data_IF_589015835037
#
_entry.id   IF_589015835037
#
_cell.length_a   1.000
_cell.length_b   1.000
_cell.length_c   1.000
_cell.angle_alpha   90.00
_cell.angle_beta   90.00
_cell.angle_gamma   90.00
#
_symmetry.space_group_name_H-M   'P 1'
#
loop_
_entity.id
_entity.type
_entity.pdbx_description
1 polymer ?
#
# COMPACT_ATOMS: atom_id res chain seq x y z
N UNK A 1 9.37 7.07 -32.29
CA UNK A 1 10.26 6.05 -31.13
C UNK A 1 10.74 6.49 -29.85
N UNK A 2 10.10 6.79 -28.91
CA UNK A 2 10.88 6.62 -27.62
C UNK A 2 12.00 5.73 -27.58
N UNK A 3 12.89 6.45 -27.20
CA UNK A 3 14.32 5.51 -27.22
C UNK A 3 14.85 4.74 -26.17
N UNK A 4 14.98 3.63 -26.15
CA UNK A 4 15.22 2.61 -24.77
C UNK A 4 15.51 2.78 -23.97
N UNK A 5 16.52 3.85 -23.86
CA UNK A 5 17.19 4.73 -22.40
C UNK A 5 16.20 5.53 -21.62
N UNK A 6 15.01 5.64 -22.75
CA UNK A 6 13.80 6.64 -21.66
C UNK A 6 12.97 5.46 -21.25
N UNK A 7 12.59 4.76 -21.47
CA UNK A 7 12.29 3.81 -20.94
C UNK A 7 13.00 3.13 -18.91
N UNK A 8 13.94 3.01 -19.51
CA UNK A 8 14.96 2.37 -18.13
C UNK A 8 14.64 3.38 -16.93
N UNK A 9 15.21 4.94 -17.44
CA UNK A 9 14.88 5.53 -16.49
C UNK A 9 13.57 6.27 -15.81
N UNK A 10 12.62 6.15 -17.15
CA UNK A 10 11.10 6.27 -16.62
C UNK A 10 10.84 4.67 -15.51
N UNK A 11 11.61 3.86 -15.65
CA UNK A 11 10.96 2.46 -14.74
C UNK A 11 11.62 2.96 -13.22
N UNK A 12 12.84 3.36 -13.40
CA UNK A 12 13.61 3.89 -12.03
C UNK A 12 13.49 5.05 -11.28
N UNK A 13 12.52 6.16 -12.36
CA UNK A 13 12.06 7.32 -11.30
C UNK A 13 10.65 6.96 -10.85
N UNK A 14 10.71 7.09 -9.09
CA UNK A 14 9.72 6.60 -8.42
C UNK A 14 8.34 7.81 -8.50
N UNK A 15 8.85 8.82 -8.56
CA UNK A 15 7.76 9.43 -9.56
C UNK A 15 6.80 9.54 -10.27
N UNK A 16 7.45 8.39 -11.32
CA UNK A 16 6.93 8.39 -12.78
C UNK A 16 5.65 7.49 -12.85
N UNK A 17 4.56 7.57 -13.46
CA UNK A 17 3.39 6.93 -13.46
C UNK A 17 3.61 5.56 -13.60
N UNK A 18 4.89 5.15 -14.96
CA UNK A 18 5.18 3.89 -14.84
C UNK A 18 6.82 3.52 -14.11
N UNK A 19 6.64 3.08 -13.03
CA UNK A 19 8.04 3.04 -12.30
C UNK A 19 7.69 1.48 -12.02
N UNK A 20 8.64 1.03 -11.39
CA UNK A 20 8.89 -0.74 -10.99
C UNK A 20 7.80 -1.03 -9.81
N UNK A 21 7.53 -0.68 -9.13
CA UNK A 21 6.46 -0.83 -7.91
C UNK A 21 5.34 -0.33 -8.86
N UNK A 22 5.14 0.13 -9.34
CA UNK A 22 3.35 -0.03 -9.92
C UNK A 22 3.38 -1.23 -11.33
N UNK A 23 4.68 -1.37 -12.28
CA UNK A 23 4.26 -2.62 -12.66
C UNK A 23 4.53 -4.22 -11.68
N UNK A 24 4.92 -4.17 -10.43
CA UNK A 24 5.18 -5.07 -9.65
C UNK A 24 3.46 -5.20 -9.27
N UNK A 25 2.92 -4.19 -8.67
CA UNK A 25 1.07 -4.13 -8.55
C UNK A 25 0.71 -4.67 -9.40
N UNK A 26 0.70 -4.10 -10.38
CA UNK A 26 -0.27 -4.98 -11.52
C UNK A 26 -0.19 -6.28 -11.89
N UNK A 27 0.89 -6.42 -11.86
CA UNK A 27 1.20 -7.88 -12.16
C UNK A 27 0.88 -8.71 -10.80
N UNK A 28 0.70 -8.51 -9.94
CA UNK A 28 0.45 -9.39 -8.83
C UNK A 28 -1.14 -8.99 -8.61
N UNK A 29 -2.09 -7.75 -8.65
CA UNK A 29 -3.39 -7.47 -9.06
C UNK A 29 -3.92 -8.73 -10.41
N UNK A 30 -3.39 -8.63 -11.46
CA UNK A 30 -3.50 -9.73 -12.50
C UNK A 30 -3.90 -11.14 -12.01
N UNK A 31 -2.46 -11.03 -11.33
CA UNK A 31 -2.18 -12.46 -10.59
C UNK A 31 -3.30 -12.92 -9.97
N UNK A 32 -3.95 -12.24 -8.74
CA UNK A 32 -4.58 -12.58 -7.69
C UNK A 32 -5.82 -12.18 -8.03
N UNK A 33 -6.64 -11.76 -9.20
CA UNK A 33 -7.98 -11.25 -9.86
C UNK A 33 -7.73 -12.90 -11.25
N UNK A 34 -6.62 -13.03 -11.90
CA UNK A 34 -7.10 -14.82 -12.43
C UNK A 34 -7.08 -15.56 -11.51
N UNK A 35 -6.43 -16.01 -10.33
CA UNK A 35 -6.32 -16.83 -8.90
C UNK A 35 -7.84 -17.66 -8.23
N UNK A 36 -9.09 -17.27 -9.09
CA UNK A 36 -10.30 -17.56 -8.67
C UNK A 36 -10.77 -18.95 -9.17
N UNK A 37 -11.20 -19.83 -8.63
CA UNK A 37 -11.14 -21.69 -9.42
C UNK A 37 -12.30 -21.41 -10.35
N UNK A 38 -13.24 -20.50 -10.55
CA UNK A 38 -13.48 -20.70 -12.15
C UNK A 38 -12.74 -20.23 -13.07
N UNK A 39 -12.06 -19.09 -12.74
CA UNK A 39 -11.23 -18.77 -14.21
C UNK A 39 -10.19 -19.60 -14.54
N UNK A 40 -9.63 -20.20 -13.41
CA UNK A 40 -8.59 -21.37 -13.51
C UNK A 40 -9.32 -22.49 -14.45
N UNK A 41 -10.08 -22.52 -15.05
CA UNK A 41 -10.72 -23.26 -15.75
C UNK A 41 -10.60 -23.43 -17.15
N UNK A 42 -9.78 -21.80 -17.58
CA UNK A 42 -9.36 -21.26 -18.77
C UNK A 42 -7.89 -21.77 -18.85
N UNK A 43 -7.58 -22.46 -19.63
CA UNK A 43 -6.25 -23.23 -19.78
C UNK A 43 -4.86 -22.24 -19.78
N UNK A 44 -5.44 -21.03 -20.81
CA UNK A 44 -4.52 -19.44 -20.57
C UNK A 44 -4.45 -19.43 -19.31
N UNK A 45 -5.34 -19.36 -18.41
CA UNK A 45 -5.06 -18.37 -17.32
C UNK A 45 -4.36 -19.50 -16.46
N UNK A 46 -5.06 -20.72 -16.33
CA UNK A 46 -3.92 -21.86 -15.46
C UNK A 46 -2.47 -21.81 -16.06
N UNK A 47 -2.12 -22.00 -17.02
CA UNK A 47 -0.92 -21.86 -17.42
C UNK A 47 -0.38 -20.58 -16.82
N UNK A 48 -1.01 -19.43 -17.02
CA UNK A 48 -0.30 -18.13 -16.45
C UNK A 48 -0.17 -18.31 -14.50
N UNK A 49 -1.37 -18.59 -14.26
CA UNK A 49 -1.17 -18.56 -12.77
C UNK A 49 0.34 -19.76 -12.36
N UNK A 50 0.35 -21.54 -12.62
CA UNK A 50 1.33 -21.65 -12.63
C UNK A 50 2.49 -21.51 -12.63
N UNK A 51 3.02 -20.72 -13.98
CA UNK A 51 4.29 -20.10 -14.36
C UNK A 51 4.55 -19.09 -13.46
N UNK A 52 3.03 -18.06 -13.07
CA UNK A 52 3.87 -16.56 -12.26
C UNK A 52 3.97 -17.18 -10.64
N UNK A 53 3.37 -18.29 -10.70
CA UNK A 53 3.30 -19.00 -8.90
C UNK A 53 4.67 -18.65 -8.00
N UNK A 54 5.74 -19.27 -8.57
CA UNK A 54 6.72 -18.84 -7.81
C UNK A 54 7.33 -17.90 -7.41
N UNK A 55 7.24 -16.83 -8.49
CA UNK A 55 7.70 -15.51 -8.92
C UNK A 55 6.74 -14.52 -7.83
N UNK A 56 5.75 -14.21 -7.75
CA UNK A 56 4.62 -14.01 -7.28
C UNK A 56 4.73 -14.20 -5.14
N UNK A 57 5.12 -15.19 -5.53
CA UNK A 57 5.04 -15.77 -4.04
C UNK A 57 6.50 -15.43 -3.15
N UNK A 58 7.80 -15.26 -3.82
CA UNK A 58 8.60 -14.68 -3.33
C UNK A 58 8.96 -12.98 -3.45
N UNK A 59 7.74 -12.29 -4.78
CA UNK A 59 7.72 -11.05 -4.70
C UNK A 59 6.90 -10.72 -3.49
N UNK A 60 6.05 -11.40 -2.63
CA UNK A 60 4.94 -11.46 -1.91
C UNK A 60 5.90 -11.68 -0.62
N UNK A 61 6.79 -12.71 -0.35
CA UNK A 61 7.70 -12.87 0.94
C UNK A 61 8.49 -11.60 0.90
N UNK A 62 8.79 -10.95 -0.11
CA UNK A 62 10.03 -9.84 -0.22
C UNK A 62 9.45 -8.24 0.00
N UNK A 63 8.38 -8.34 0.35
CA UNK A 63 7.37 -7.27 0.49
C UNK A 63 7.05 -6.71 2.13
N UNK A 64 6.92 -5.83 2.32
CA UNK A 64 6.59 -5.18 3.57
C UNK A 64 5.26 -6.06 3.81
N UNK A 65 5.03 -6.33 4.97
CA UNK A 65 3.05 -6.84 5.58
C UNK A 65 3.18 -6.37 6.78
N UNK A 66 1.34 -6.37 6.65
CA UNK A 66 1.03 -6.15 8.13
C UNK A 66 1.64 -6.95 9.36
N UNK A 67 1.96 -8.02 9.42
CA UNK A 67 2.65 -8.80 10.42
C UNK A 67 4.01 -8.28 10.26
N UNK A 68 4.68 -7.55 9.98
CA UNK A 68 5.76 -6.73 10.07
C UNK A 68 5.95 -5.56 11.66
N UNK A 69 4.67 -5.48 11.79
CA UNK A 69 4.10 -4.71 13.01
C UNK A 69 3.19 -5.20 14.05
N UNK A 70 3.89 -5.14 15.41
CA UNK A 70 3.02 -5.69 16.26
C UNK A 70 1.89 -4.33 16.32
N UNK A 71 0.66 -4.58 17.11
CA UNK A 71 -0.09 -3.69 17.55
C UNK A 71 0.18 -3.58 18.87
N UNK A 72 0.24 -2.43 19.29
CA UNK A 72 -0.19 -1.63 20.35
C UNK A 72 -1.30 -1.06 20.57
N UNK A 73 -1.65 -0.44 20.21
CA UNK A 73 -2.94 0.22 20.66
C UNK A 73 -3.90 0.95 19.49
N UNK A 74 -5.04 0.64 19.14
CA UNK A 74 -5.82 1.50 17.86
C UNK A 74 -5.80 3.23 18.67
N UNK A 75 -5.60 3.79 18.02
CA UNK A 75 -5.40 5.39 18.04
C UNK A 75 -6.19 6.51 17.43
N UNK A 76 -7.26 6.01 16.84
CA UNK A 76 -8.33 7.04 15.98
C UNK A 76 -9.26 5.63 14.89
N UNK A 77 -10.22 5.68 14.66
CA UNK A 77 -11.09 5.23 13.88
C UNK A 77 -11.43 6.14 12.52
N UNK A 78 -11.81 5.91 11.65
CA UNK A 78 -11.90 6.72 10.58
C UNK A 78 -13.48 5.99 9.26
N UNK A 79 -14.06 7.08 8.56
CA UNK A 79 -15.24 6.20 7.88
C UNK A 79 -14.53 5.93 6.67
N UNK A 80 -13.36 5.06 6.68
CA UNK A 80 -12.57 4.20 5.47
C UNK A 80 -11.75 2.98 6.46
N UNK A 81 -11.66 2.44 7.76
CA UNK A 81 -10.78 1.88 8.88
C UNK A 81 -10.34 2.07 9.86
N UNK A 82 -8.97 2.42 9.88
CA UNK A 82 -8.63 2.70 11.74
C UNK A 82 -7.31 3.32 11.70
N UNK A 83 -6.60 4.04 12.31
CA UNK A 83 -5.50 3.96 12.88
C UNK A 83 -4.77 2.82 13.98
N UNK A 84 -3.53 2.58 13.99
CA UNK A 84 -3.12 1.87 14.90
C UNK A 84 -1.58 2.49 15.40
N UNK A 85 -1.69 2.22 16.70
CA UNK A 85 0.17 2.55 16.91
C UNK A 85 0.55 1.19 16.66
N UNK A 86 1.30 1.28 16.50
CA UNK A 86 2.17 -0.14 16.00
C UNK A 86 3.25 -0.16 16.41
N UNK A 87 4.84 -0.89 16.54
CA UNK A 87 5.84 -1.02 16.38
C UNK A 87 6.62 -2.07 15.36
N UNK A 88 7.10 -1.45 14.70
CA UNK A 88 8.15 -2.48 13.53
C UNK A 88 9.22 -3.63 13.95
N UNK A 89 9.44 -4.87 13.74
CA UNK A 89 9.80 -5.82 14.41
C UNK A 89 10.92 -6.12 14.19
N UNK A 90 11.88 -5.42 13.35
CA UNK A 90 13.20 -5.56 13.32
C UNK A 90 13.88 -4.27 13.76
N UNK A 91 13.10 -3.30 13.61
CA UNK A 91 13.85 -1.69 14.43
C UNK A 91 13.30 -1.81 15.45
N UNK A 92 12.14 -1.93 15.73
CA UNK A 92 11.44 -1.89 16.97
C UNK A 92 11.47 -0.16 17.00
N UNK A 93 11.52 0.65 16.19
CA UNK A 93 10.47 2.07 16.16
C UNK A 93 8.94 2.06 15.67
N UNK A 94 8.45 2.77 16.62
CA UNK A 94 6.93 3.25 16.97
C UNK A 94 6.44 4.11 15.78
N UNK A 95 5.16 3.85 15.00
CA UNK A 95 4.68 4.09 13.82
C UNK A 95 3.21 4.33 14.51
N UNK A 96 2.68 5.38 13.79
CA UNK A 96 1.12 5.08 13.30
C UNK A 96 1.07 4.66 12.36
N UNK A 97 0.48 3.27 12.07
CA UNK A 97 0.02 2.62 10.88
C UNK A 97 -1.60 2.96 10.47
N UNK A 98 -2.02 3.63 9.42
CA UNK A 98 -3.11 3.73 8.92
C UNK A 98 -3.69 2.99 7.83
N UNK A 99 -4.54 2.15 8.20
CA UNK A 99 -5.75 0.99 7.23
C UNK A 99 -6.91 1.02 7.31
N UNK A 100 -6.58 1.18 5.29
CA UNK A 100 -7.90 1.18 4.59
C UNK A 100 -8.54 0.43 4.13
N UNK A 101 -9.67 0.17 4.31
CA UNK A 101 -10.52 -1.11 3.65
C UNK A 101 -10.83 -0.59 2.49
N UNK A 102 -10.40 -1.67 1.51
CA UNK A 102 -10.86 -1.54 -0.46
C UNK A 102 -11.80 -1.82 -0.71
N UNK A 103 -12.91 -2.69 -0.12
CA UNK A 103 -14.23 -2.74 -0.39
C UNK A 103 -15.39 -1.65 0.40
N UNK A 104 -14.64 -0.85 1.42
CA UNK A 104 -15.75 0.65 1.84
C UNK A 104 -15.00 1.33 1.07
N UNK A 105 -13.62 1.19 0.06
CA UNK A 105 -13.22 2.29 -0.62
C UNK A 105 -14.12 2.28 -1.77
N UNK A 106 -14.03 1.06 -2.56
CA UNK A 106 -14.46 0.53 -3.58
C UNK A 106 -16.22 0.83 -3.87
N UNK A 107 -17.21 0.89 -2.66
CA UNK A 107 -18.21 1.06 -1.87
C UNK A 107 -18.49 2.93 -2.78
N UNK A 108 -17.55 3.19 -1.95
CA UNK A 108 -17.47 4.78 -1.82
C UNK A 108 -16.17 5.80 -2.98
N UNK A 109 -15.97 5.33 -3.89
CA UNK A 109 -15.43 5.65 -5.04
C UNK A 109 -15.18 6.85 -5.58
N UNK A 110 -16.51 7.35 -5.55
CA UNK A 110 -16.93 8.35 -5.97
C UNK A 110 -16.42 10.14 -4.75
N UNK A 111 -16.24 9.48 -3.98
CA UNK A 111 -15.67 10.57 -2.63
C UNK A 111 -14.01 9.93 -2.16
N UNK A 112 -13.26 8.75 -2.73
CA UNK A 112 -12.79 8.17 -1.62
C UNK A 112 -11.13 8.97 -2.86
N UNK A 113 -10.74 9.93 -2.01
CA UNK A 113 -9.60 11.08 -2.47
C UNK A 113 -8.22 10.21 -2.09
N UNK A 114 -7.85 8.58 -2.29
CA UNK A 114 -6.48 7.94 -1.93
C UNK A 114 -5.18 8.46 -2.53
N UNK A 115 -5.73 8.26 -3.90
CA UNK A 115 -4.35 8.86 -4.73
C UNK A 115 -3.73 10.45 -4.07
N UNK A 116 -4.73 11.35 -3.97
CA UNK A 116 -4.21 12.63 -3.49
C UNK A 116 -3.49 12.62 -1.84
N UNK A 117 -4.35 12.04 -1.25
CA UNK A 117 -3.92 11.72 0.12
C UNK A 117 -1.98 11.07 0.19
N UNK A 118 -2.25 10.11 -0.65
CA UNK A 118 -0.55 9.41 -0.92
C UNK A 118 0.26 10.19 -1.26
N UNK A 119 -0.32 10.97 -2.56
CA UNK A 119 0.70 11.54 -3.66
C UNK A 119 1.25 13.04 -2.60
N UNK A 120 0.67 13.53 -1.46
CA UNK A 120 0.51 14.83 -0.54
C UNK A 120 1.61 14.32 0.55
N UNK A 121 1.30 12.72 1.23
CA UNK A 121 2.06 12.38 1.96
C UNK A 121 3.19 11.78 1.46
N UNK A 122 3.81 11.31 0.69
CA UNK A 122 4.46 11.05 -0.10
C UNK A 122 5.68 11.81 -1.04
N UNK A 123 4.94 12.96 -1.17
CA UNK A 123 6.12 13.89 -1.89
C UNK A 123 6.06 15.29 -1.32
N UNK A 124 5.68 15.81 -0.27
CA UNK A 124 5.67 16.89 0.56
C UNK A 124 6.79 16.38 1.39
N UNK A 125 7.50 17.19 1.20
CA UNK A 125 8.73 17.72 2.62
C UNK A 125 8.53 18.93 3.37
N UNK A 126 7.56 18.48 4.49
CA UNK A 126 7.40 20.04 5.17
C UNK A 126 7.27 19.33 6.49
N UNK A 127 7.96 20.05 7.57
CA UNK A 127 8.16 20.13 8.68
C UNK A 127 6.27 20.02 9.64
N UNK A 128 5.39 20.79 9.12
CA UNK A 128 3.90 20.57 9.08
C UNK A 128 3.23 19.27 9.15
N UNK A 129 3.92 18.60 8.02
CA UNK A 129 2.97 17.56 7.54
C UNK A 129 4.00 16.49 8.31
N UNK A 130 2.70 15.01 8.33
CA UNK A 130 2.90 14.17 9.07
C UNK A 130 3.91 13.50 7.64
N UNK A 131 4.98 12.85 8.01
CA UNK A 131 5.89 12.03 7.14
C UNK A 131 5.53 10.25 6.31
N UNK A 132 5.08 9.91 5.35
CA UNK A 132 4.72 8.49 5.15
C UNK A 132 6.25 8.31 5.38
N UNK A 133 6.59 6.64 5.89
CA UNK A 133 7.46 6.03 5.90
C UNK A 133 7.28 4.78 4.65
N UNK A 134 6.56 4.35 4.98
CA UNK A 134 6.18 3.17 3.93
C UNK A 134 4.52 3.40 3.34
N UNK A 135 4.50 2.66 2.10
CA UNK A 135 2.95 2.55 1.56
C UNK A 135 2.47 0.85 1.18
N UNK A 136 2.46 0.46 1.50
CA UNK A 136 2.23 -0.96 0.84
C UNK A 136 0.68 -1.83 0.69
N UNK A 137 0.10 -2.59 0.25
CA UNK A 137 -1.17 -3.17 0.88
C UNK A 137 -1.55 -4.60 0.76
N UNK A 138 -2.18 -5.34 0.91
CA UNK A 138 -2.26 -6.96 0.73
C UNK A 138 -4.13 -7.18 0.03
N UNK A 139 -4.50 -7.84 0.06
CA UNK A 139 -5.66 -8.22 -0.77
C UNK A 139 -7.33 -7.05 -0.31
N UNK A 140 -6.84 -6.71 0.92
CA UNK A 140 -8.27 -6.43 1.68
C UNK A 140 -7.85 -4.94 2.06
N UNK A 141 -6.56 -4.51 2.57
CA UNK A 141 -6.43 -3.44 2.86
C UNK A 141 -5.59 -2.54 2.13
N UNK A 142 -5.15 -1.34 2.40
CA UNK A 142 -4.40 -0.29 1.61
C UNK A 142 -3.34 -0.18 3.19
N UNK A 143 -2.44 0.25 3.29
CA UNK A 143 -1.42 0.37 5.02
C UNK A 143 -0.70 1.45 4.39
N UNK A 144 -1.00 2.83 5.39
CA UNK A 144 0.12 3.58 5.24
C UNK A 144 0.89 4.02 6.76
N UNK A 145 2.54 3.72 6.55
CA UNK A 145 3.16 3.61 7.49
C UNK A 145 3.75 4.76 7.79
N UNK A 146 3.25 6.17 9.14
CA UNK A 146 3.24 7.73 9.42
C UNK A 146 4.06 7.64 10.62
N UNK A 147 4.92 8.85 10.71
CA UNK A 147 5.43 9.14 12.12
C UNK A 147 4.48 8.83 12.89
N UNK A 148 4.76 8.78 14.26
CA UNK A 148 3.78 8.69 15.28
C UNK A 148 3.82 10.21 16.12
N UNK A 149 2.65 10.83 16.05
CA UNK A 149 2.32 12.00 16.54
C UNK A 149 1.46 11.81 18.19
N UNK A 150 2.51 11.90 19.55
CA UNK A 150 2.66 11.54 20.31
C UNK A 150 1.32 12.41 21.19
N UNK A 151 1.21 14.09 20.73
CA UNK A 151 0.76 15.27 21.04
C UNK A 151 -0.89 14.91 20.95
N UNK A 152 -1.32 13.97 19.96
CA UNK A 152 -2.88 13.56 19.98
C UNK A 152 -3.46 14.72 18.93
N UNK A 153 -4.52 15.14 18.72
CA UNK A 153 -5.51 15.81 17.80
C UNK A 153 -5.83 17.03 18.51
N UNK A 154 -5.92 18.34 17.33
CA UNK A 154 -6.57 19.68 18.11
C UNK A 154 -7.81 19.29 19.35
N UNK A 155 -8.19 18.50 18.48
CA UNK A 155 -9.62 18.26 19.26
C UNK A 155 -9.44 17.58 20.74
N UNK A 156 -8.88 16.92 20.98
CA UNK A 156 -8.43 16.48 22.19
C UNK A 156 -7.48 17.41 23.06
N UNK A 157 -6.95 18.69 22.34
CA UNK A 157 -6.15 19.64 23.51
C UNK A 157 -7.38 20.60 23.73
N UNK A 158 -8.35 20.95 23.50
CA UNK A 158 -9.48 21.59 23.15
C UNK A 158 -10.51 21.03 23.86
N UNK A 159 -11.06 20.00 24.60
CA UNK A 159 -11.86 19.50 25.42
C UNK A 159 -11.29 19.13 26.60
#
# INVERSE_FOLDING_TARGET
>A
MPRPDDIANQLLDLKAPLNVDGLLDAVVALYNDCNFPVLKRIRNIDAFIKRNQPTITQLENSRLKGSDFDLIKVIGRGAFGEVRLVRHNDSRKVFALKLLDKNEMLRRADTAFFWEERDIMAHAESEWLVRLHYAFQDRTHLYMVMEFMPGGDVVNLIC
#
